data_IF_865254042049
#
_entry.id   IF_865254042049
#
_cell.length_a   1.000
_cell.length_b   1.000
_cell.length_c   1.000
_cell.angle_alpha   90.00
_cell.angle_beta   90.00
_cell.angle_gamma   90.00
#
_symmetry.space_group_name_H-M   'P 1'
#
loop_
_entity.id
_entity.type
_entity.pdbx_description
1 polymer ?
#
# COMPACT_ATOMS: atom_id res chain seq x y z
N UNK A 1 14.53 5.63 1.23
CA UNK A 1 13.66 6.64 0.90
C UNK A 1 14.65 7.53 0.14
N UNK A 2 15.63 8.12 0.05
CA UNK A 2 16.63 8.68 -0.48
C UNK A 2 16.59 7.91 -1.80
N UNK A 3 16.83 7.05 -1.79
CA UNK A 3 17.50 6.37 -2.93
C UNK A 3 16.06 6.05 -4.03
N UNK A 4 15.32 5.54 -2.99
CA UNK A 4 13.91 4.87 -3.62
C UNK A 4 13.53 6.42 -4.64
N UNK A 5 13.27 7.72 -4.01
CA UNK A 5 12.92 8.59 -4.03
C UNK A 5 13.65 9.25 -5.59
N UNK A 6 14.94 9.08 -5.43
CA UNK A 6 15.67 9.23 -6.65
C UNK A 6 15.06 8.37 -7.78
N UNK A 7 15.08 6.47 -7.36
CA UNK A 7 14.73 5.68 -8.76
C UNK A 7 13.53 5.90 -9.28
N UNK A 8 12.66 6.80 -8.01
CA UNK A 8 11.03 7.23 -9.23
C UNK A 8 11.22 8.84 -9.68
N UNK A 9 12.80 9.20 -9.91
CA UNK A 9 12.29 10.21 -10.68
C UNK A 9 11.94 11.33 -9.56
N UNK A 10 12.21 11.41 -8.54
CA UNK A 10 11.77 12.48 -7.93
C UNK A 10 12.66 13.79 -7.33
N UNK A 11 12.64 15.54 -7.77
CA UNK A 11 13.43 16.19 -7.41
C UNK A 11 14.12 16.22 -6.23
N UNK A 12 13.55 15.70 -4.92
CA UNK A 12 13.55 15.75 -3.48
C UNK A 12 12.51 14.79 -3.42
N UNK A 13 13.06 13.62 -1.87
CA UNK A 13 12.09 13.37 -1.22
C UNK A 13 11.11 13.78 -0.61
N UNK A 14 9.74 13.46 0.03
CA UNK A 14 8.85 14.03 0.62
C UNK A 14 9.65 14.30 2.46
N UNK A 15 9.49 14.56 2.94
CA UNK A 15 9.45 15.09 4.65
C UNK A 15 8.86 14.14 5.36
N UNK A 16 9.47 13.12 5.80
CA UNK A 16 8.60 11.94 6.41
C UNK A 16 8.99 12.46 8.12
N UNK A 17 7.52 11.70 9.02
CA UNK A 17 7.50 12.45 10.13
C UNK A 17 7.08 10.89 10.99
N UNK A 18 7.08 10.53 12.04
CA UNK A 18 6.04 9.49 12.41
C UNK A 18 5.41 10.12 13.63
N UNK A 19 4.54 9.44 14.25
CA UNK A 19 3.57 9.95 14.89
C UNK A 19 3.06 8.75 15.72
N UNK A 20 2.88 9.06 17.02
CA UNK A 20 2.68 7.78 18.23
C UNK A 20 0.58 8.50 18.01
N UNK A 21 0.17 7.05 17.50
CA UNK A 21 -0.98 6.89 17.06
C UNK A 21 -2.10 6.45 18.10
N UNK A 22 -1.85 5.95 19.55
CA UNK A 22 -2.30 5.46 20.56
C UNK A 22 -3.09 4.13 20.50
N UNK A 23 -2.60 3.22 19.68
CA UNK A 23 -2.98 1.81 19.29
C UNK A 23 -3.80 1.94 17.64
N UNK A 24 -3.79 2.48 16.93
CA UNK A 24 -3.92 2.39 15.52
C UNK A 24 -3.29 2.16 14.82
N UNK A 25 -3.10 0.98 13.59
CA UNK A 25 -1.64 0.58 12.77
C UNK A 25 -2.36 1.21 11.52
N UNK A 26 -1.48 2.75 10.78
CA UNK A 26 -2.17 3.33 9.25
C UNK A 26 -0.77 3.71 9.00
N UNK A 27 -0.52 4.15 7.73
CA UNK A 27 0.33 5.17 7.51
C UNK A 27 -0.46 6.18 6.20
N UNK A 28 -0.12 7.56 6.32
CA UNK A 28 -0.96 8.37 4.99
C UNK A 28 0.29 9.03 4.32
N UNK A 29 0.15 9.12 2.98
CA UNK A 29 0.86 10.49 2.49
C UNK A 29 -0.14 11.25 2.28
N UNK A 30 0.14 12.46 2.65
CA UNK A 30 -0.29 13.78 2.83
C UNK A 30 0.23 14.64 1.96
N UNK A 31 0.04 15.53 0.85
CA UNK A 31 0.64 16.65 0.61
C UNK A 31 -0.05 18.13 0.92
N UNK A 32 0.57 18.68 1.31
CA UNK A 32 0.09 20.22 1.99
C UNK A 32 0.72 21.40 0.81
N UNK A 33 0.10 22.01 0.02
CA UNK A 33 -0.20 22.89 -0.97
C UNK A 33 1.03 22.66 -1.91
N UNK A 34 2.40 22.50 -1.43
CA UNK A 34 3.62 22.66 -2.24
C UNK A 34 4.46 21.10 -2.26
N UNK A 35 4.45 20.96 -0.34
CA UNK A 35 5.47 19.93 -0.01
C UNK A 35 4.52 18.57 -0.01
N UNK A 36 5.45 17.38 0.02
CA UNK A 36 4.48 16.15 0.00
C UNK A 36 5.28 15.33 1.06
N UNK A 37 4.91 15.19 1.47
CA UNK A 37 4.72 14.93 3.03
C UNK A 37 4.26 13.14 3.67
N UNK A 38 5.10 12.11 4.35
CA UNK A 38 4.76 10.97 4.61
C UNK A 38 5.06 10.72 6.06
N UNK A 39 3.72 10.39 6.39
CA UNK A 39 3.71 9.86 7.76
C UNK A 39 3.64 8.53 8.40
N UNK A 40 4.32 8.27 9.01
CA UNK A 40 3.75 6.75 9.40
C UNK A 40 4.04 6.89 11.32
N UNK A 41 2.89 5.81 11.46
CA UNK A 41 2.32 5.52 12.86
C UNK A 41 3.41 4.62 13.47
N UNK A 42 4.31 5.06 14.82
CA UNK A 42 4.64 4.28 15.06
C UNK A 42 4.65 3.15 15.61
N UNK A 43 3.18 2.43 15.60
CA UNK A 43 3.19 0.64 15.85
C UNK A 43 2.97 0.32 14.77
N UNK A 44 2.75 0.92 13.69
CA UNK A 44 3.40 0.26 12.49
C UNK A 44 4.40 -0.02 12.01
N UNK A 45 5.84 1.75 12.26
CA UNK A 45 7.49 1.02 12.58
C UNK A 45 7.99 0.09 13.16
N UNK A 46 7.23 -0.05 14.27
CA UNK A 46 7.72 -1.11 15.51
C UNK A 46 7.02 -2.57 14.92
N UNK A 47 5.92 -2.61 14.14
CA UNK A 47 5.26 -4.07 13.48
C UNK A 47 6.64 -4.22 12.27
N UNK A 48 7.12 -3.54 11.53
CA UNK A 48 7.65 -3.63 10.23
C UNK A 48 9.47 -3.56 10.68
N UNK A 49 9.94 -3.55 11.62
CA UNK A 49 11.21 -3.52 12.06
C UNK A 49 11.43 -4.89 12.53
N UNK A 50 10.51 -5.59 13.28
CA UNK A 50 10.47 -6.63 14.13
C UNK A 50 10.61 -7.71 12.54
N UNK A 51 11.77 -8.73 13.23
CA UNK A 51 12.12 -9.71 12.31
C UNK A 51 12.90 -9.89 10.68
N UNK A 52 13.05 -8.28 10.27
CA UNK A 52 13.97 -8.27 9.28
C UNK A 52 14.27 -6.81 9.49
N UNK A 53 15.66 -6.62 9.71
CA UNK A 53 16.46 -5.71 9.86
C UNK A 53 16.32 -4.03 9.22
N UNK A 54 15.55 -3.92 8.02
CA UNK A 54 14.75 -2.94 7.59
C UNK A 54 13.75 -2.92 6.16
N UNK A 55 14.21 -4.02 5.96
CA UNK A 55 13.77 -4.25 4.41
C UNK A 55 12.20 -4.28 4.18
N UNK A 56 11.51 -4.74 5.59
CA UNK A 56 9.73 -4.29 5.14
C UNK A 56 9.22 -2.99 5.27
N UNK A 57 9.97 -2.22 6.43
CA UNK A 57 9.83 -1.04 6.36
C UNK A 57 10.13 -0.18 5.08
N UNK A 58 11.50 -0.26 4.32
CA UNK A 58 11.72 -0.06 3.40
C UNK A 58 10.56 -0.13 2.05
N UNK A 59 10.24 -1.34 2.54
CA UNK A 59 8.79 -1.66 1.26
C UNK A 59 7.38 -0.50 1.41
N UNK A 60 6.77 -0.51 2.67
CA UNK A 60 6.18 0.19 2.91
C UNK A 60 6.35 1.60 2.63
N UNK A 61 7.95 2.05 3.05
CA UNK A 61 8.30 3.40 2.47
C UNK A 61 7.98 3.84 1.14
N UNK A 62 8.56 2.45 0.00
CA UNK A 62 8.17 2.66 -1.58
C UNK A 62 7.30 2.62 -2.19
N UNK A 63 6.13 2.31 -1.20
CA UNK A 63 4.87 1.97 -2.02
C UNK A 63 4.16 3.88 -1.78
N UNK A 64 4.31 3.77 -0.32
CA UNK A 64 3.87 5.34 -0.03
C UNK A 64 4.56 6.43 -1.02
N UNK A 65 5.70 6.02 -1.43
CA UNK A 65 6.43 6.96 -1.80
C UNK A 65 5.83 6.80 -3.73
N UNK A 66 5.90 5.72 -3.61
CA UNK A 66 5.16 5.22 -5.33
C UNK A 66 4.06 6.15 -5.42
N UNK A 67 2.72 6.21 -4.19
CA UNK A 67 1.66 7.59 -4.69
C UNK A 67 2.14 8.67 -4.74
N UNK A 68 3.32 9.12 -4.05
CA UNK A 68 3.71 10.34 -4.52
C UNK A 68 4.11 10.93 -5.85
N UNK A 69 5.36 10.07 -6.40
CA UNK A 69 5.59 9.82 -8.00
C UNK A 69 4.84 9.63 -8.99
N UNK A 70 3.70 8.83 -8.55
CA UNK A 70 2.37 8.24 -9.40
C UNK A 70 1.16 9.97 -9.50
N UNK A 71 1.48 10.84 -8.61
CA UNK A 71 0.33 11.92 -8.18
C UNK A 71 -0.50 11.15 -8.05
N UNK A 72 -1.34 10.34 -7.23
CA UNK A 72 -2.20 9.57 -6.24
C UNK A 72 -2.54 10.62 -5.54
N UNK A 73 -1.98 11.65 -4.92
CA UNK A 73 -2.08 11.95 -4.03
C UNK A 73 -2.10 13.31 -4.25
N UNK A 74 -2.37 14.11 -5.37
CA UNK A 74 -2.21 15.69 -6.07
C UNK A 74 -3.59 16.19 -6.00
N UNK A 75 -3.61 17.24 -6.09
CA UNK A 75 -4.90 18.09 -6.04
C UNK A 75 -5.90 18.09 -7.30
N UNK A 76 -5.31 17.38 -8.34
CA UNK A 76 -6.19 17.57 -9.93
C UNK A 76 -6.74 15.94 -9.19
N UNK A 77 -6.63 15.28 -8.36
CA UNK A 77 -7.38 14.15 -8.50
C UNK A 77 -8.77 14.72 -8.08
N UNK A 78 -9.26 16.06 -7.43
CA UNK A 78 -10.04 16.28 -7.27
C UNK A 78 -11.10 16.34 -8.51
N UNK A 79 -10.54 16.68 -9.82
CA UNK A 79 -10.95 16.35 -11.19
C UNK A 79 -11.57 15.12 -11.58
N UNK A 80 -11.02 14.00 -10.61
CA UNK A 80 -12.05 12.64 -10.73
C UNK A 80 -12.82 12.15 -9.31
N UNK A 81 -13.11 13.53 -9.34
CA UNK A 81 -14.29 12.78 -7.80
C UNK A 81 -15.53 12.26 -8.53
N UNK A 82 -15.93 13.30 -10.24
CA UNK A 82 -16.93 12.56 -10.56
C UNK A 82 -17.14 11.43 -11.13
N UNK A 83 -16.20 10.65 -11.08
CA UNK A 83 -15.97 8.97 -10.58
C UNK A 83 -16.59 8.30 -9.84
N UNK A 84 -16.94 8.81 -8.83
CA UNK A 84 -17.77 8.67 -7.81
C UNK A 84 -19.10 8.40 -7.64
N UNK A 85 -19.65 8.72 -8.65
CA UNK A 85 -20.81 8.99 -8.77
C UNK A 85 -21.07 7.89 -9.82
N UNK A 86 -20.41 7.53 -10.66
CA UNK A 86 -20.54 6.77 -11.45
C UNK A 86 -20.39 4.92 -10.76
N UNK A 87 -21.13 4.05 -11.26
CA UNK A 87 -21.23 3.15 -10.23
C UNK A 87 -20.02 1.74 -10.82
N UNK A 88 -19.09 1.63 -9.72
CA UNK A 88 -17.75 0.84 -9.41
C UNK A 88 -16.22 1.58 -10.44
N UNK A 89 -16.73 2.68 -10.18
CA UNK A 89 -15.54 3.53 -11.67
C UNK A 89 -14.53 3.89 -10.55
N UNK A 90 -15.20 5.22 -9.39
CA UNK A 90 -14.03 5.36 -7.96
C UNK A 90 -13.78 4.02 -7.03
N UNK A 91 -14.43 3.41 -6.81
CA UNK A 91 -13.44 2.23 -6.78
C UNK A 91 -12.43 1.11 -7.46
N UNK A 92 -12.73 1.42 -9.13
CA UNK A 92 -11.47 0.54 -9.43
C UNK A 92 -10.67 1.41 -9.45
N UNK A 93 -10.48 2.73 -9.97
CA UNK A 93 -9.77 4.03 -10.06
C UNK A 93 -8.45 3.68 -8.42
N UNK A 94 -9.42 3.51 -7.44
CA UNK A 94 -8.72 3.15 -6.52
C UNK A 94 -8.64 2.30 -6.23
N UNK A 95 -9.01 1.06 -6.74
CA UNK A 95 -7.63 -0.27 -7.12
C UNK A 95 -6.68 0.13 -7.88
N UNK A 96 -6.47 0.39 -8.43
CA UNK A 96 -5.78 0.92 -9.95
C UNK A 96 -4.40 1.47 -9.09
N UNK A 97 -4.87 2.17 -8.19
CA UNK A 97 -3.52 3.11 -7.94
C UNK A 97 -2.79 1.82 -6.42
N UNK A 98 -3.78 1.38 -6.16
CA UNK A 98 -2.99 0.37 -5.06
C UNK A 98 -2.07 -0.20 -5.76
N UNK A 99 -2.47 -1.05 -7.08
CA UNK A 99 -1.62 -1.76 -7.50
C UNK A 99 -0.31 -1.62 -8.40
N UNK A 100 -0.76 -0.20 -8.69
CA UNK A 100 0.57 0.43 -9.53
C UNK A 100 1.32 1.03 -8.15
N UNK A 101 1.29 0.93 -7.51
CA UNK A 101 2.50 1.36 -6.08
C UNK A 101 2.95 0.13 -5.56
N UNK A 102 1.83 -0.64 -5.60
CA UNK A 102 2.39 -1.92 -5.36
C UNK A 102 3.78 -2.69 -6.41
N UNK A 103 3.42 -2.45 -7.57
CA UNK A 103 4.18 -2.97 -8.40
C UNK A 103 5.98 -2.19 -9.10
N UNK A 104 5.80 -1.04 -8.24
CA UNK A 104 6.71 -0.30 -8.08
C UNK A 104 7.62 -0.30 -6.76
N UNK A 105 7.21 -0.63 -5.97
CA UNK A 105 7.31 -1.49 -4.73
C UNK A 105 8.12 -2.04 -5.06
N UNK A 106 7.29 -3.97 -5.48
CA UNK A 106 8.26 -4.80 -5.83
C UNK A 106 9.21 -4.87 -7.10
N UNK A 107 9.14 -4.05 -7.61
CA UNK A 107 10.49 -3.49 -8.71
C UNK A 107 11.96 -2.91 -7.58
N UNK A 108 11.39 -2.25 -7.04
CA UNK A 108 12.35 -1.65 -6.22
C UNK A 108 13.06 -2.36 -5.04
N UNK A 109 12.39 -3.10 -4.76
CA UNK A 109 12.85 -4.10 -3.27
C UNK A 109 13.54 -5.73 -3.56
N UNK A 110 12.59 -5.95 -4.65
CA UNK A 110 13.52 -7.15 -5.60
C UNK A 110 13.11 -8.45 -4.48
N UNK A 111 12.31 -8.78 -3.72
CA UNK A 111 12.38 -9.89 -2.78
C UNK A 111 10.50 -9.77 -2.51
N UNK A 112 10.46 -11.18 -3.10
CA UNK A 112 8.68 -11.55 -3.36
C UNK A 112 8.24 -11.48 -1.79
N UNK A 113 9.16 -11.95 -0.70
CA UNK A 113 8.84 -12.28 0.74
C UNK A 113 8.42 -11.18 1.45
N UNK A 114 9.59 -9.94 1.41
CA UNK A 114 9.57 -8.64 1.95
C UNK A 114 8.21 -8.14 2.11
N UNK A 115 7.70 -7.99 0.06
CA UNK A 115 7.04 -7.17 -0.24
C UNK A 115 5.67 -8.19 0.17
N UNK A 116 5.33 -9.45 0.00
CA UNK A 116 4.27 -9.79 0.83
C UNK A 116 3.79 -10.40 2.47
N UNK A 117 5.24 -10.00 2.86
CA UNK A 117 4.77 -10.09 4.57
C UNK A 117 4.46 -8.61 4.91
N UNK A 118 5.39 -7.56 4.19
CA UNK A 118 5.12 -5.82 4.80
C UNK A 118 3.37 -5.54 4.30
N UNK A 119 2.61 -5.98 3.14
CA UNK A 119 1.63 -5.74 2.82
C UNK A 119 0.32 -6.77 3.73
N UNK A 120 0.79 -7.90 4.23
CA UNK A 120 0.03 -8.40 5.35
C UNK A 120 0.00 -7.98 6.84
N UNK A 121 1.24 -7.31 7.26
CA UNK A 121 1.79 -6.79 8.35
C UNK A 121 0.99 -4.96 8.50
N UNK A 122 0.89 -4.61 6.91
CA UNK A 122 -0.18 -3.36 6.84
C UNK A 122 -1.31 -3.30 8.01
N UNK A 123 -2.03 -4.73 7.34
CA UNK A 123 -3.62 -4.57 7.76
C UNK A 123 -3.79 -5.72 8.94
N UNK A 124 -2.52 -6.30 9.36
CA UNK A 124 -2.61 -6.80 10.55
C UNK A 124 -1.99 -7.33 11.54
N UNK A 125 -1.20 -6.27 11.33
CA UNK A 125 -0.74 -5.68 12.63
C UNK A 125 0.65 -6.33 12.75
N UNK A 126 1.42 -5.64 13.95
CA UNK A 126 2.70 -6.67 14.35
C UNK A 126 2.29 -7.87 15.04
N UNK A 127 1.67 -8.12 15.68
CA UNK A 127 1.44 -9.78 16.40
C UNK A 127 0.67 -10.60 15.39
N UNK A 128 0.15 -10.49 14.54
CA UNK A 128 -0.87 -11.02 13.65
C UNK A 128 0.12 -11.45 12.39
N UNK A 129 0.61 -10.29 11.73
CA UNK A 129 1.18 -10.47 10.49
C UNK A 129 2.23 -11.05 10.51
N UNK A 130 3.20 -11.59 11.48
CA UNK A 130 3.93 -12.34 11.14
C UNK A 130 3.67 -13.73 11.55
N UNK A 131 2.50 -14.20 11.76
CA UNK A 131 2.08 -15.55 12.02
C UNK A 131 1.02 -16.30 11.04
N UNK A 132 0.93 -14.50 10.05
CA UNK A 132 0.04 -15.16 8.71
C UNK A 132 0.46 -16.29 7.80
N UNK A 133 0.32 -17.13 7.68
CA UNK A 133 0.34 -17.87 6.62
C UNK A 133 0.66 -17.45 5.31
N UNK A 134 1.26 -17.19 4.41
CA UNK A 134 1.23 -15.98 3.33
C UNK A 134 0.44 -16.68 2.39
N UNK A 135 0.83 -18.24 1.75
CA UNK A 135 0.45 -19.22 0.85
C UNK A 135 -0.79 -19.51 0.71
N UNK A 136 -1.45 -19.21 2.76
CA UNK A 136 -2.70 -20.14 2.40
C UNK A 136 -3.91 -18.71 2.83
N UNK A 137 -3.30 -17.59 3.27
CA UNK A 137 -3.48 -16.20 2.86
C UNK A 137 -3.91 -15.84 1.67
N UNK A 138 -3.16 -16.25 0.64
CA UNK A 138 -3.44 -16.13 -1.25
C UNK A 138 -4.26 -17.07 -1.32
N UNK A 139 -4.78 -18.14 -1.09
CA UNK A 139 -5.47 -19.27 -1.15
C UNK A 139 -6.91 -18.65 -1.49
N UNK A 140 -7.23 -17.97 -0.40
CA UNK A 140 -8.62 -17.29 0.23
C UNK A 140 -9.06 -16.87 -1.14
N UNK A 141 -8.30 -16.29 -2.44
CA UNK A 141 -8.73 -15.74 -3.66
C UNK A 141 -9.79 -17.23 -4.13
N UNK A 142 -9.25 -18.17 -4.12
CA UNK A 142 -9.97 -19.50 -4.87
C UNK A 142 -11.08 -19.90 -4.17
N UNK A 143 -11.01 -19.76 -2.81
CA UNK A 143 -11.95 -20.04 -1.76
C UNK A 143 -13.21 -19.00 -1.53
N UNK A 144 -12.88 -17.71 -1.78
CA UNK A 144 -14.16 -17.18 -1.65
C UNK A 144 -14.56 -16.89 -3.39
N UNK A 145 -15.43 -17.36 -3.71
CA UNK A 145 -16.10 -17.42 -4.69
C UNK A 145 -17.19 -17.28 -4.84
N UNK A 146 -18.07 -16.36 -5.59
CA UNK A 146 -19.65 -15.95 -5.89
C UNK A 146 -20.17 -14.74 -6.28
N UNK A 147 -21.18 -14.56 -6.75
CA UNK A 147 -21.92 -13.18 -7.41
C UNK A 147 -21.95 -12.17 -6.06
N UNK A 148 -22.17 -12.30 -4.70
CA UNK A 148 -22.03 -11.37 -3.24
C UNK A 148 -20.14 -11.06 -3.21
N UNK A 149 -19.32 -12.35 -3.17
CA UNK A 149 -17.92 -11.96 -3.09
C UNK A 149 -17.66 -11.11 -3.89
N UNK A 150 -18.03 -11.12 -5.17
CA UNK A 150 -17.69 -10.16 -6.44
C UNK A 150 -17.91 -8.72 -6.41
N UNK A 151 -19.88 -8.80 -6.27
CA UNK A 151 -20.30 -7.67 -5.65
C UNK A 151 -19.41 -6.93 -4.94
N UNK A 152 -19.52 -7.36 -3.25
CA UNK A 152 -18.32 -7.11 -2.18
C UNK A 152 -17.01 -6.35 -2.64
N UNK A 153 -16.57 -7.24 -3.27
CA UNK A 153 -15.02 -6.78 -3.59
C UNK A 153 -15.63 -5.31 -4.61
N UNK A 154 -15.90 -5.33 -5.84
CA UNK A 154 -16.38 -4.23 -6.69
C UNK A 154 -16.84 -3.12 -5.82
N UNK A 155 -17.85 -3.00 -4.87
CA UNK A 155 -17.88 -2.00 -3.79
C UNK A 155 -16.65 -1.48 -2.79
N UNK A 156 -15.95 -2.71 -2.53
CA UNK A 156 -14.26 -2.03 -2.29
C UNK A 156 -13.42 -0.97 -2.63
N UNK A 157 -13.64 -0.07 -1.67
CA UNK A 157 -12.38 0.88 -2.04
C UNK A 157 -11.21 0.44 -1.94
N UNK A 158 -10.45 -0.35 -1.03
CA UNK A 158 -9.60 -1.28 -1.73
C UNK A 158 -9.14 -2.99 -1.68
N UNK A 159 -8.70 -3.06 -3.06
CA UNK A 159 -8.83 -4.55 -2.95
C UNK A 159 -8.27 -4.93 -2.18
N UNK A 160 -9.11 -6.38 -2.19
CA UNK A 160 -8.67 -7.62 -1.50
C UNK A 160 -6.87 -7.37 -1.64
N UNK A 161 -6.42 -7.87 -0.76
CA UNK A 161 -4.95 -7.51 -0.07
C UNK A 161 -4.36 -9.31 -0.59
N UNK A 162 -4.85 -10.76 -0.66
CA UNK A 162 -4.86 -11.63 -1.42
C UNK A 162 -4.30 -11.54 -2.69
N UNK A 163 -5.58 -10.73 -3.86
CA UNK A 163 -5.25 -10.49 -4.82
C UNK A 163 -3.73 -9.30 -5.28
N UNK A 164 -3.96 -8.05 -4.19
CA UNK A 164 -2.57 -7.27 -4.15
C UNK A 164 -1.16 -8.07 -4.78
N UNK A 165 -0.98 -9.07 -3.49
CA UNK A 165 -0.33 -9.90 -3.35
C UNK A 165 0.33 -11.10 -4.65
N UNK A 166 -1.13 -11.36 -4.98
CA UNK A 166 -0.51 -12.21 -6.59
C UNK A 166 -0.56 -11.36 -7.51
N UNK A 167 -0.69 -10.46 -7.70
CA UNK A 167 -0.73 -9.47 -8.63
C UNK A 167 0.91 -8.53 -8.94
N UNK A 168 1.42 -8.37 -8.02
CA UNK A 168 3.07 -8.63 -7.46
C UNK A 168 3.93 -9.68 -7.56
N UNK A 169 3.12 -11.09 -7.69
CA UNK A 169 3.88 -11.69 -7.94
C UNK A 169 4.47 -12.13 -9.12
N UNK A 170 3.42 -11.70 -10.27
CA UNK A 170 3.81 -12.07 -11.95
C UNK A 170 4.42 -10.90 -12.44
N UNK A 171 4.95 -10.31 -12.12
CA UNK A 171 6.07 -8.86 -12.26
C UNK A 171 7.57 -9.15 -12.59
#
# INVERSE_FOLDING_TARGET
>A
MVDSARRMGMDKPPDMYIINAAGELNAFAARLVSRKLLVLYSDLVDALLEGSDKKQLDAVVCHELAHHALNHTHFYNWFLLPADYIPFLGSALSRYREYSADRIMKVLIKDQSICERSLVKLVSGKNIGNKVNLDEYKNQVNVERGFFVWLAEMLSSHPHLPKRMLAIKNI
#
